data_IF_308779088205
#
_entry.id   IF_308779088205
#
_cell.length_a   1.000
_cell.length_b   1.000
_cell.length_c   1.000
_cell.angle_alpha   90.00
_cell.angle_beta   90.00
_cell.angle_gamma   90.00
#
_symmetry.space_group_name_H-M   'P 1'
#
loop_
_entity.id
_entity.type
_entity.pdbx_description
1 polymer ?
#
# COMPACT_ATOMS: atom_id res chain seq x y z
N UNK A 1 30.31 75.77 7.60
CA UNK A 1 28.51 75.76 7.40
C UNK A 1 28.34 74.37 7.66
N UNK A 2 27.91 73.49 7.84
CA UNK A 2 27.70 71.87 8.05
C UNK A 2 25.78 71.72 7.56
N UNK A 3 25.74 71.36 6.57
CA UNK A 3 24.02 70.90 6.22
C UNK A 3 23.64 69.50 6.84
N UNK A 4 23.29 69.45 7.50
CA UNK A 4 21.91 68.34 8.25
C UNK A 4 20.98 67.58 6.94
N UNK A 5 21.33 67.12 6.45
CA UNK A 5 19.95 66.34 5.79
C UNK A 5 18.98 65.78 6.89
N UNK A 6 18.02 66.38 6.79
CA UNK A 6 16.74 65.34 7.12
C UNK A 6 15.86 64.78 6.42
N UNK A 7 15.69 63.48 6.59
CA UNK A 7 14.97 62.58 5.48
C UNK A 7 13.62 63.01 5.87
N UNK A 8 13.14 63.50 4.65
CA UNK A 8 11.06 63.77 4.30
C UNK A 8 10.87 62.60 4.10
N UNK A 9 9.76 62.51 5.07
CA UNK A 9 8.99 60.91 5.13
C UNK A 9 7.80 61.58 3.95
N UNK A 10 7.77 60.58 2.50
CA UNK A 10 6.97 60.44 1.62
C UNK A 10 6.16 59.19 2.23
N UNK A 11 5.09 59.35 2.85
CA UNK A 11 3.57 58.57 2.52
C UNK A 11 2.77 59.20 1.99
N UNK A 12 1.79 58.34 1.11
CA UNK A 12 1.11 58.43 0.80
C UNK A 12 -0.25 58.97 1.35
N UNK A 13 -0.69 59.80 1.51
CA UNK A 13 -2.33 60.42 2.25
C UNK A 13 -3.06 59.68 1.63
N UNK A 14 -3.90 58.44 1.97
CA UNK A 14 -4.73 58.36 1.29
C UNK A 14 -6.35 59.22 2.29
N UNK A 15 -7.84 59.06 1.94
CA UNK A 15 -8.36 59.61 2.29
C UNK A 15 -8.88 58.38 3.61
N UNK A 16 -9.86 59.52 5.15
CA UNK A 16 -9.56 59.06 5.90
C UNK A 16 -10.91 57.94 6.33
N UNK A 17 -11.93 57.90 4.98
CA UNK A 17 -13.17 56.63 5.01
C UNK A 17 -13.07 55.50 4.36
N UNK A 18 -11.96 55.20 3.09
CA UNK A 18 -12.06 53.97 2.48
C UNK A 18 -10.63 53.03 2.24
N UNK A 19 -10.50 52.97 3.52
CA UNK A 19 -9.48 51.46 3.74
C UNK A 19 -9.63 50.82 4.53
N UNK A 20 -10.73 49.52 3.89
CA UNK A 20 -10.88 47.98 4.57
C UNK A 20 -9.91 47.77 5.00
N UNK A 21 -9.40 46.76 6.09
CA UNK A 21 -8.52 46.36 6.46
C UNK A 21 -7.54 45.37 5.50
N UNK A 22 -6.71 45.99 4.93
CA UNK A 22 -5.50 45.49 3.79
C UNK A 22 -5.00 44.53 5.17
N UNK A 23 -5.43 43.17 5.10
CA UNK A 23 -5.40 42.14 5.12
C UNK A 23 -4.76 41.66 3.99
N UNK A 24 -3.98 42.18 3.12
CA UNK A 24 -3.28 41.68 1.93
C UNK A 24 -2.85 40.36 2.58
N UNK A 25 -3.31 39.65 2.31
CA UNK A 25 -3.17 38.31 2.47
C UNK A 25 -1.99 37.92 1.26
N UNK A 26 -0.98 37.87 1.45
CA UNK A 26 0.30 37.53 0.01
C UNK A 26 -0.09 36.37 0.15
N UNK A 27 -0.52 35.53 -0.79
CA UNK A 27 -0.50 34.46 -0.82
C UNK A 27 0.66 33.73 -0.14
N UNK A 28 0.50 33.06 1.57
CA UNK A 28 1.29 32.58 1.70
C UNK A 28 2.24 31.22 1.05
N UNK A 29 2.76 31.50 -0.07
CA UNK A 29 3.54 30.22 -0.65
C UNK A 29 2.96 29.09 0.05
N UNK A 30 2.50 28.20 -0.23
CA UNK A 30 2.26 26.60 0.57
C UNK A 30 3.31 26.65 1.13
N UNK A 31 3.49 26.81 2.53
CA UNK A 31 4.83 26.73 3.28
C UNK A 31 5.29 25.26 3.05
N UNK A 32 6.52 25.03 2.74
CA UNK A 32 6.98 23.90 1.94
C UNK A 32 6.95 23.05 3.37
N UNK A 33 6.54 22.12 3.67
CA UNK A 33 6.87 21.11 4.68
C UNK A 33 8.39 21.21 4.92
N UNK A 34 8.69 21.00 6.01
CA UNK A 34 10.31 21.13 6.62
C UNK A 34 10.93 19.49 6.02
N UNK A 35 10.56 18.79 6.01
CA UNK A 35 11.27 17.44 5.46
C UNK A 35 11.47 17.56 3.99
N UNK A 36 10.86 18.64 3.15
CA UNK A 36 10.87 18.75 1.86
C UNK A 36 12.13 20.09 1.73
N UNK A 37 12.42 20.85 2.82
CA UNK A 37 12.89 22.24 1.90
C UNK A 37 14.48 21.53 1.98
N UNK A 38 15.10 22.18 1.16
CA UNK A 38 16.76 21.85 0.96
C UNK A 38 17.32 22.39 2.11
N UNK A 39 17.03 23.27 3.17
CA UNK A 39 17.90 23.59 4.17
C UNK A 39 17.79 22.10 5.15
N UNK A 40 16.54 21.34 5.35
CA UNK A 40 16.48 20.23 6.03
C UNK A 40 17.45 18.54 4.86
N UNK A 41 17.30 18.66 4.41
CA UNK A 41 17.56 17.70 3.17
C UNK A 41 18.78 17.72 2.99
N UNK A 42 19.74 18.85 2.44
CA UNK A 42 21.13 18.70 2.21
C UNK A 42 21.60 18.40 3.45
N UNK A 43 21.76 19.06 4.65
CA UNK A 43 22.61 18.42 6.04
C UNK A 43 22.16 17.11 6.47
N UNK A 44 20.47 16.56 6.33
CA UNK A 44 20.14 15.22 6.49
C UNK A 44 20.74 13.96 5.98
N UNK A 45 20.25 14.11 4.75
CA UNK A 45 20.67 13.23 3.61
C UNK A 45 22.28 13.16 3.36
N UNK A 46 22.85 14.05 2.56
CA UNK A 46 23.69 14.52 1.73
C UNK A 46 25.20 14.27 2.87
N UNK A 47 24.82 15.32 4.26
CA UNK A 47 26.16 14.92 4.94
C UNK A 47 26.28 13.61 6.14
N UNK A 48 25.01 14.08 7.06
CA UNK A 48 24.86 12.62 8.10
C UNK A 48 25.08 11.24 7.43
N UNK A 49 23.92 11.13 7.10
CA UNK A 49 23.40 9.41 6.43
C UNK A 49 24.70 9.11 5.32
N UNK A 50 24.96 10.10 4.44
CA UNK A 50 25.99 9.25 3.77
C UNK A 50 27.47 9.67 4.45
N UNK A 51 27.97 10.28 5.09
CA UNK A 51 28.94 10.26 5.91
C UNK A 51 28.66 8.96 6.62
N UNK A 52 28.09 8.75 7.32
CA UNK A 52 27.84 7.63 8.39
C UNK A 52 27.89 6.06 7.73
N UNK A 53 27.24 6.33 6.34
CA UNK A 53 27.52 4.95 5.10
C UNK A 53 28.78 5.02 5.25
N UNK A 54 30.14 6.59 5.07
CA UNK A 54 31.14 5.46 4.96
C UNK A 54 31.77 5.32 5.78
N UNK A 55 31.67 5.94 7.04
CA UNK A 55 32.61 5.77 8.38
C UNK A 55 32.34 3.49 8.52
N UNK A 56 31.19 3.66 8.17
CA UNK A 56 31.08 2.59 8.31
C UNK A 56 31.45 1.27 7.51
N UNK A 57 32.19 1.63 6.09
CA UNK A 57 32.50 0.94 5.11
C UNK A 57 34.03 0.45 5.86
N UNK A 58 34.58 -0.96 5.12
CA UNK A 58 36.04 -1.36 4.61
C UNK A 58 36.39 -0.06 4.32
N UNK A 59 38.00 0.52 4.80
CA UNK A 59 39.00 0.85 4.49
C UNK A 59 39.47 0.60 2.64
N UNK A 60 39.37 -1.19 2.95
CA UNK A 60 40.12 -1.48 1.66
C UNK A 60 38.90 -2.25 0.90
N UNK A 61 38.57 -1.55 -0.52
CA UNK A 61 37.67 -2.23 -1.59
C UNK A 61 37.78 -3.83 -1.62
N UNK A 62 36.56 -4.08 -1.33
CA UNK A 62 36.57 -5.45 -1.35
C UNK A 62 36.51 -6.66 -0.36
N UNK A 63 36.74 -5.99 0.78
CA UNK A 63 36.72 -6.37 2.35
C UNK A 63 35.52 -6.10 2.67
N UNK A 64 34.89 -7.08 3.83
CA UNK A 64 33.59 -6.66 4.58
C UNK A 64 33.78 -5.40 5.65
N UNK A 65 32.60 -4.48 5.60
CA UNK A 65 32.64 -3.30 6.30
C UNK A 65 33.16 -3.11 7.50
N UNK A 66 33.35 -2.72 8.50
CA UNK A 66 34.52 -2.88 9.29
C UNK A 66 32.85 -2.93 10.70
N UNK A 67 31.72 -2.16 10.42
CA UNK A 67 30.90 -2.67 11.18
C UNK A 67 29.55 -2.49 10.75
N UNK A 68 29.67 -3.90 10.07
CA UNK A 68 28.74 -4.35 9.06
C UNK A 68 27.02 -4.53 9.60
N UNK A 69 26.72 -4.26 11.17
CA UNK A 69 25.35 -4.25 11.90
C UNK A 69 25.14 -2.97 12.34
N UNK A 70 26.32 -2.51 12.42
CA UNK A 70 25.69 -0.93 12.67
C UNK A 70 25.71 -0.34 11.48
N UNK A 71 25.56 -0.52 10.45
CA UNK A 71 25.85 0.07 8.85
C UNK A 71 24.27 -0.70 8.52
N UNK A 72 23.80 -1.81 8.72
CA UNK A 72 22.39 -2.45 8.63
C UNK A 72 21.75 -1.93 9.61
N UNK A 73 21.93 -1.43 10.40
CA UNK A 73 21.22 -0.65 11.66
C UNK A 73 20.41 0.74 10.89
N UNK A 74 21.64 1.35 11.13
CA UNK A 74 21.12 2.62 9.89
C UNK A 74 20.70 2.45 8.91
N UNK A 75 20.64 1.75 8.06
CA UNK A 75 20.15 1.41 7.13
C UNK A 75 18.40 1.10 7.16
N UNK A 76 18.29 0.45 8.22
CA UNK A 76 16.94 0.08 8.85
C UNK A 76 16.32 1.05 9.29
N UNK A 77 17.05 2.27 10.40
CA UNK A 77 16.28 2.91 11.14
C UNK A 77 15.76 4.26 10.19
N UNK A 78 16.84 4.49 8.64
CA UNK A 78 16.29 5.42 7.90
C UNK A 78 15.14 5.23 6.93
N UNK A 79 15.57 4.10 6.74
CA UNK A 79 13.65 3.10 6.27
C UNK A 79 12.85 3.30 6.73
N UNK A 80 12.92 2.93 8.08
CA UNK A 80 11.73 3.27 9.39
C UNK A 80 11.63 4.54 9.46
N UNK A 81 12.38 5.62 9.19
CA UNK A 81 11.56 7.03 9.91
C UNK A 81 11.47 7.95 8.50
N UNK A 82 11.61 7.58 7.25
CA UNK A 82 11.42 8.39 6.26
C UNK A 82 10.42 9.19 6.08
N UNK A 83 9.12 8.57 7.49
CA UNK A 83 8.14 9.11 7.29
C UNK A 83 7.61 10.06 8.58
N UNK A 84 8.37 9.81 9.31
CA UNK A 84 8.68 11.30 10.19
C UNK A 84 8.25 12.53 9.62
N UNK A 85 7.66 13.37 10.25
CA UNK A 85 6.56 14.79 9.77
C UNK A 85 6.95 15.44 11.18
N UNK A 86 6.90 14.66 12.23
CA UNK A 86 7.19 15.74 13.77
C UNK A 86 8.48 16.22 13.93
N UNK A 87 8.91 17.38 13.97
CA UNK A 87 10.35 18.13 13.85
C UNK A 87 10.92 17.72 15.29
N UNK A 88 10.45 17.52 16.40
CA UNK A 88 10.93 17.23 17.82
C UNK A 88 11.23 15.25 17.50
N UNK A 89 10.45 14.55 17.02
CA UNK A 89 11.10 13.44 16.79
C UNK A 89 11.91 13.31 15.83
N UNK A 90 11.76 14.20 14.47
CA UNK A 90 13.30 14.42 13.45
C UNK A 90 14.07 14.59 14.49
N UNK A 91 14.10 15.89 14.97
CA UNK A 91 15.04 16.52 16.07
C UNK A 91 16.00 15.19 16.72
N UNK A 92 15.18 14.69 17.36
CA UNK A 92 15.59 13.18 18.65
C UNK A 92 16.12 12.43 17.60
N UNK A 93 15.65 12.14 16.37
CA UNK A 93 16.24 10.80 15.67
C UNK A 93 17.54 11.20 15.11
N UNK A 94 17.46 12.21 14.86
CA UNK A 94 19.10 13.37 13.72
C UNK A 94 20.27 13.20 14.99
N UNK A 95 19.82 13.62 16.14
CA UNK A 95 20.86 13.82 17.60
C UNK A 95 21.45 12.56 17.86
N UNK A 96 20.63 11.41 17.52
CA UNK A 96 21.27 10.08 17.90
C UNK A 96 21.80 9.57 16.90
N UNK A 97 21.59 10.39 15.91
CA UNK A 97 22.58 9.56 14.19
C UNK A 97 24.29 10.74 14.41
N UNK A 98 23.83 11.73 14.46
CA UNK A 98 25.07 12.65 15.33
C UNK A 98 26.01 11.98 16.43
N UNK A 99 25.23 11.72 17.27
CA UNK A 99 26.25 10.88 18.41
C UNK A 99 27.18 9.62 17.90
N UNK A 100 26.34 8.78 17.09
CA UNK A 100 26.49 7.93 16.18
C UNK A 100 27.72 8.28 15.36
N UNK A 101 27.84 9.47 14.59
CA UNK A 101 28.53 9.75 13.85
C UNK A 101 30.01 10.40 14.80
N UNK A 102 29.79 10.95 15.51
CA UNK A 102 30.82 11.36 16.65
C UNK A 102 31.72 10.47 16.82
N UNK A 103 31.07 9.52 17.45
CA UNK A 103 31.87 8.49 17.86
C UNK A 103 32.68 8.12 16.68
N UNK A 104 31.83 7.69 15.89
CA UNK A 104 33.15 7.20 14.30
C UNK A 104 34.17 8.69 14.24
N UNK A 105 34.08 9.74 14.39
CA UNK A 105 35.15 10.36 14.47
C UNK A 105 36.58 10.78 15.13
N UNK A 106 36.01 10.30 16.48
CA UNK A 106 36.60 10.34 17.43
C UNK A 106 36.91 9.00 17.80
N UNK A 107 37.19 7.90 16.83
CA UNK A 107 37.47 6.70 16.36
C UNK A 107 37.95 5.77 18.02
N UNK A 108 36.50 5.65 18.53
CA UNK A 108 36.15 5.45 19.91
C UNK A 108 35.49 3.67 19.58
N UNK A 109 36.41 3.30 19.44
CA UNK A 109 36.49 1.86 18.78
C UNK A 109 35.74 0.74 20.24
N UNK A 110 35.55 0.93 21.22
CA UNK A 110 35.65 0.44 22.37
C UNK A 110 33.75 0.77 22.12
N UNK A 111 33.50 1.88 22.07
CA UNK A 111 31.65 2.09 22.34
C UNK A 111 31.75 1.58 20.72
N UNK A 112 31.76 1.81 19.79
CA UNK A 112 31.67 1.06 18.03
C UNK A 112 31.06 -0.06 18.48
N UNK A 113 32.51 -0.96 19.02
CA UNK A 113 32.45 -2.39 19.09
C UNK A 113 31.07 -2.77 20.64
N UNK A 114 31.48 -2.55 21.22
CA UNK A 114 30.20 -2.80 22.25
C UNK A 114 29.10 -2.68 21.45
N UNK A 115 28.66 -1.55 20.64
CA UNK A 115 27.21 -1.03 19.74
C UNK A 115 27.10 -2.01 19.05
N UNK A 116 28.24 -2.61 18.24
CA UNK A 116 28.09 -3.32 16.86
C UNK A 116 27.58 -4.91 17.64
N UNK A 117 28.25 -5.72 18.51
CA UNK A 117 28.31 -6.73 19.70
C UNK A 117 26.30 -6.40 20.00
N UNK A 118 26.24 -5.54 20.67
CA UNK A 118 24.59 -5.72 20.75
C UNK A 118 23.72 -5.48 19.38
N UNK A 119 23.87 -4.83 18.48
CA UNK A 119 23.31 -4.79 17.30
C UNK A 119 23.03 -6.26 16.63
N UNK A 120 24.43 -7.08 16.86
CA UNK A 120 24.42 -8.47 16.31
C UNK A 120 23.92 -9.47 16.89
N UNK A 121 23.37 -9.42 18.33
CA UNK A 121 23.03 -10.09 19.28
C UNK A 121 21.47 -9.85 19.27
N UNK A 122 21.10 -8.59 19.40
CA UNK A 122 19.91 -8.18 18.70
C UNK A 122 19.38 -9.06 17.51
N UNK A 123 20.16 -9.03 16.37
CA UNK A 123 19.76 -9.54 15.13
C UNK A 123 19.82 -10.89 15.21
N UNK A 124 20.45 -11.77 16.19
CA UNK A 124 20.58 -13.72 16.27
C UNK A 124 18.97 -14.02 17.15
N UNK A 125 18.61 -13.04 17.74
CA UNK A 125 17.39 -13.10 18.61
C UNK A 125 16.35 -13.27 18.19
N UNK A 126 16.24 -11.97 16.67
CA UNK A 126 15.38 -11.61 15.59
C UNK A 126 15.57 -12.82 14.85
N UNK A 127 16.14 -13.47 14.30
CA UNK A 127 16.51 -14.70 13.24
C UNK A 127 15.94 -15.93 14.17
N UNK A 128 16.12 -15.66 15.49
CA UNK A 128 15.83 -16.85 16.29
C UNK A 128 14.41 -17.16 16.74
N UNK A 129 13.63 -15.91 17.26
CA UNK A 129 12.50 -15.35 17.30
C UNK A 129 11.65 -15.84 15.63
N UNK A 130 12.38 -15.48 14.76
CA UNK A 130 11.73 -16.07 13.71
C UNK A 130 11.69 -17.42 13.06
N UNK A 131 12.65 -18.03 13.19
CA UNK A 131 12.77 -19.46 12.79
C UNK A 131 11.73 -20.46 13.88
N UNK A 132 11.71 -19.94 15.40
CA UNK A 132 10.70 -20.88 16.43
C UNK A 132 9.50 -20.15 15.31
N UNK A 133 8.92 -19.08 14.89
CA UNK A 133 7.40 -18.55 14.02
C UNK A 133 7.29 -19.81 13.00
N UNK A 134 8.53 -19.88 12.12
CA UNK A 134 8.41 -20.41 11.13
C UNK A 134 8.55 -21.83 11.47
N UNK A 135 9.17 -22.24 12.09
CA UNK A 135 9.06 -23.83 12.76
C UNK A 135 7.53 -23.95 13.40
N UNK A 136 7.42 -23.32 13.94
CA UNK A 136 5.73 -23.32 14.80
C UNK A 136 4.71 -23.38 13.92
N UNK A 137 4.92 -22.38 12.80
CA UNK A 137 4.10 -22.68 11.21
C UNK A 137 4.19 -23.89 10.41
N UNK A 138 5.19 -24.57 10.40
CA UNK A 138 5.62 -25.73 9.78
C UNK A 138 5.27 -27.07 10.31
N UNK A 139 4.66 -27.23 12.03
CA UNK A 139 4.26 -27.87 13.10
C UNK A 139 3.13 -28.18 13.32
N UNK A 140 2.36 -26.71 12.76
CA UNK A 140 0.79 -26.86 12.28
C UNK A 140 0.72 -27.61 11.26
N UNK A 141 -0.07 -28.34 11.87
CA UNK A 141 -0.82 -29.86 11.09
C UNK A 141 -1.43 -29.02 9.65
N UNK A 142 -0.16 -29.43 8.00
CA UNK A 142 -1.01 -28.95 6.93
C UNK A 142 -2.52 -28.51 6.39
N UNK A 143 -2.83 -27.24 6.51
CA UNK A 143 -4.20 -27.04 6.76
C UNK A 143 -4.96 -28.57 5.81
N UNK A 144 -5.30 -28.75 6.17
CA UNK A 144 -6.20 -30.18 5.08
C UNK A 144 -6.60 -29.73 3.75
N UNK A 145 -5.97 -30.03 3.06
CA UNK A 145 -6.09 -29.83 1.20
C UNK A 145 -7.46 -29.42 0.83
N UNK A 146 -7.46 -28.47 0.41
CA UNK A 146 -9.06 -28.00 -0.44
C UNK A 146 -9.72 -29.19 -0.63
N UNK A 147 -10.67 -29.53 0.10
CA UNK A 147 -12.05 -30.63 -1.10
C UNK A 147 -12.75 -30.02 -1.10
N UNK A 148 -13.24 -30.79 -2.57
CA UNK A 148 -14.39 -30.25 -3.62
C UNK A 148 -15.65 -30.34 -2.53
N UNK A 149 -16.45 -29.65 -2.23
CA UNK A 149 -17.63 -29.64 -1.43
C UNK A 149 -18.90 -30.46 -2.36
N UNK A 150 -18.88 -30.33 -3.55
CA UNK A 150 -19.79 -30.69 -4.09
C UNK A 150 -21.01 -29.38 -4.68
N UNK A 151 -20.36 -28.19 -4.31
CA UNK A 151 -21.14 -27.10 -4.76
C UNK A 151 -20.08 -26.21 -5.90
N UNK A 152 -20.92 -24.96 -6.80
CA UNK A 152 -20.24 -24.24 -7.55
C UNK A 152 -20.04 -22.84 -6.96
N UNK A 153 -19.21 -22.34 -7.56
CA UNK A 153 -19.14 -21.07 -7.13
C UNK A 153 -19.43 -20.04 -8.52
N UNK A 154 -20.41 -19.17 -8.46
CA UNK A 154 -21.34 -19.12 -9.42
C UNK A 154 -20.20 -17.75 -10.03
N UNK A 155 -20.46 -17.86 -11.67
CA UNK A 155 -19.70 -16.92 -12.23
C UNK A 155 -20.10 -15.78 -12.05
N UNK A 156 -19.26 -14.42 -11.53
CA UNK A 156 -19.39 -13.07 -11.30
C UNK A 156 -17.83 -12.05 -12.09
N UNK A 157 -18.50 -10.60 -11.77
CA UNK A 157 -17.48 -9.34 -12.51
C UNK A 157 -15.94 -9.93 -11.66
N UNK A 158 -16.08 -10.62 -10.68
CA UNK A 158 -14.82 -11.06 -9.60
C UNK A 158 -14.04 -12.66 -10.41
N UNK A 159 -15.28 -13.59 -10.29
CA UNK A 159 -14.46 -14.76 -10.58
C UNK A 159 -14.78 -15.61 -11.61
N UNK A 160 -14.13 -16.30 -12.30
CA UNK A 160 -14.98 -17.41 -13.29
C UNK A 160 -16.02 -18.37 -12.62
N UNK A 161 -16.03 -18.74 -14.02
CA UNK A 161 -17.49 -20.07 -12.69
C UNK A 161 -16.38 -21.23 -12.63
N UNK A 162 -16.07 -21.30 -10.73
CA UNK A 162 -14.93 -22.35 -10.63
C UNK A 162 -16.11 -22.78 -9.34
N UNK A 163 -15.30 -24.50 -9.10
CA UNK A 163 -15.93 -25.35 -8.07
C UNK A 163 -15.80 -24.81 -6.27
N UNK A 164 -16.37 -24.89 -5.70
CA UNK A 164 -16.47 -24.43 -4.22
C UNK A 164 -15.42 -25.37 -3.29
N UNK A 165 -14.82 -24.71 -3.10
CA UNK A 165 -13.80 -25.96 -1.75
C UNK A 165 -14.12 -25.49 -0.83
N UNK A 166 -13.56 -26.63 0.40
CA UNK A 166 -13.46 -26.26 1.83
C UNK A 166 -12.65 -26.93 2.17
N UNK A 167 -11.41 -25.98 2.85
CA UNK A 167 -11.48 -24.51 2.81
C UNK A 167 -10.98 -24.20 1.81
N UNK A 168 -11.08 -22.86 1.72
CA UNK A 168 -11.48 -22.29 0.48
C UNK A 168 -9.88 -21.99 0.10
N UNK A 169 -9.03 -22.06 -1.19
CA UNK A 169 -7.42 -21.62 -1.14
C UNK A 169 -7.38 -20.09 -0.99
N UNK A 170 -6.45 -19.38 0.07
CA UNK A 170 -5.84 -18.31 -0.02
C UNK A 170 -6.04 -17.76 -1.16
N UNK A 171 -5.51 -18.56 -2.03
CA UNK A 171 -4.93 -17.53 -3.30
C UNK A 171 -6.33 -17.36 -4.01
N UNK A 172 -7.40 -17.78 -3.98
CA UNK A 172 -8.58 -17.79 -4.71
C UNK A 172 -9.23 -16.26 -4.29
N UNK A 173 -9.62 -16.36 -2.69
CA UNK A 173 -10.19 -15.67 -2.00
C UNK A 173 -9.06 -14.68 -2.14
N UNK A 174 -7.59 -14.62 -2.14
CA UNK A 174 -7.18 -12.96 -2.64
C UNK A 174 -7.08 -12.18 -3.86
N UNK A 175 -7.06 -13.61 -5.02
CA UNK A 175 -7.69 -12.96 -6.42
C UNK A 175 -8.93 -11.89 -6.69
N UNK A 176 -10.26 -12.77 -5.83
CA UNK A 176 -11.42 -12.33 -5.84
C UNK A 176 -11.23 -10.70 -5.40
N UNK A 177 -10.56 -10.66 -4.01
CA UNK A 177 -10.42 -9.53 -3.34
C UNK A 177 -9.40 -8.66 -4.28
N UNK A 178 -8.39 -8.83 -4.73
CA UNK A 178 -7.96 -8.31 -5.56
C UNK A 178 -7.91 -7.64 -7.00
N UNK A 179 -9.19 -8.28 -7.30
CA UNK A 179 -10.08 -7.97 -8.24
C UNK A 179 -10.58 -6.61 -7.94
N UNK A 180 -11.59 -7.03 -6.26
CA UNK A 180 -12.68 -5.85 -6.43
C UNK A 180 -11.89 -4.58 -6.18
N UNK A 181 -10.47 -4.82 -5.20
CA UNK A 181 -9.74 -3.69 -5.25
C UNK A 181 -9.12 -2.66 -6.50
N UNK A 182 -8.85 -4.02 -7.50
CA UNK A 182 -8.23 -2.94 -8.73
C UNK A 182 -10.02 -2.20 -9.67
N UNK A 183 -10.86 -3.05 -9.10
CA UNK A 183 -11.88 -2.88 -10.36
C UNK A 183 -12.60 -1.08 -9.59
N UNK A 184 -12.33 -0.85 -7.89
CA UNK A 184 -13.45 0.19 -7.11
C UNK A 184 -12.25 1.63 -7.71
N UNK A 185 -10.66 1.50 -8.04
CA UNK A 185 -9.51 1.94 -8.09
C UNK A 185 -9.51 2.38 -9.39
N UNK A 186 -10.59 1.77 -10.66
CA UNK A 186 -10.30 1.82 -11.88
C UNK A 186 -12.07 2.73 -12.17
N UNK A 187 -12.58 2.37 -11.12
CA UNK A 187 -14.06 3.14 -10.76
C UNK A 187 -13.70 4.42 -10.41
N UNK A 188 -13.11 4.62 -9.59
CA UNK A 188 -12.49 6.44 -9.11
C UNK A 188 -11.72 7.24 -10.34
N UNK A 189 -10.81 6.23 -10.78
CA UNK A 189 -9.98 6.86 -12.18
C UNK A 189 -11.06 7.50 -13.37
N UNK A 190 -11.55 6.50 -14.13
CA UNK A 190 -12.80 6.83 -14.60
C UNK A 190 -13.62 8.38 -14.33
N UNK A 191 -13.98 8.14 -13.23
CA UNK A 191 -14.82 9.13 -12.77
C UNK A 191 -13.96 10.86 -13.08
N UNK A 192 -12.86 10.33 -12.10
CA UNK A 192 -11.74 12.13 -12.19
C UNK A 192 -11.87 11.91 -13.68
N UNK A 193 -11.26 11.03 -14.63
CA UNK A 193 -10.72 11.44 -15.75
C UNK A 193 -12.25 12.02 -16.82
N UNK A 194 -13.52 10.96 -16.71
CA UNK A 194 -14.60 11.54 -17.31
C UNK A 194 -14.77 13.30 -16.50
N UNK A 195 -14.69 13.52 -15.44
CA UNK A 195 -14.90 15.01 -14.78
C UNK A 195 -13.92 15.89 -15.67
N UNK A 196 -12.40 15.78 -15.68
CA UNK A 196 -11.19 16.14 -16.36
C UNK A 196 -11.58 16.61 -17.83
N UNK A 197 -12.61 15.58 -18.36
CA UNK A 197 -12.83 15.63 -19.85
C UNK A 197 -14.09 16.29 -19.93
N UNK A 198 -14.91 16.60 -18.98
CA UNK A 198 -15.84 17.93 -19.14
C UNK A 198 -15.31 18.93 -18.94
N UNK A 199 -14.73 19.19 -17.89
CA UNK A 199 -13.70 20.60 -17.63
C UNK A 199 -12.83 20.73 -19.03
N UNK A 200 -12.16 20.20 -19.60
CA UNK A 200 -11.63 20.08 -20.84
C UNK A 200 -12.24 20.33 -21.70
N UNK A 201 -13.67 20.12 -22.40
CA UNK A 201 -14.57 20.60 -23.38
C UNK A 201 -15.08 22.09 -22.82
N UNK A 202 -15.62 22.50 -21.42
CA UNK A 202 -15.95 23.53 -21.20
C UNK A 202 -14.34 24.87 -21.35
N UNK A 203 -13.68 24.34 -20.71
CA UNK A 203 -12.65 25.27 -21.22
C UNK A 203 -12.13 25.43 -22.45
N UNK A 204 -12.15 24.67 -23.75
CA UNK A 204 -12.00 25.07 -25.12
C UNK A 204 -13.34 25.73 -25.39
N UNK A 205 -14.56 25.49 -25.08
CA UNK A 205 -16.16 26.57 -25.68
C UNK A 205 -15.63 27.66 -24.80
N UNK A 206 -14.32 27.81 -23.70
CA UNK A 206 -15.13 29.09 -23.29
C UNK A 206 -14.03 29.63 -24.06
N UNK A 207 -12.88 29.51 -24.34
CA UNK A 207 -11.65 29.95 -25.31
C UNK A 207 -12.00 30.36 -26.24
N UNK A 208 -12.88 29.39 -27.30
CA UNK A 208 -13.51 29.75 -28.69
C UNK A 208 -14.35 30.87 -28.61
N UNK A 209 -14.98 31.17 -27.71
CA UNK A 209 -16.37 32.21 -27.06
C UNK A 209 -15.64 33.32 -27.10
N UNK A 210 -14.30 33.57 -26.52
CA UNK A 210 -13.60 34.76 -26.14
C UNK A 210 -12.56 34.98 -27.55
N UNK A 211 -11.90 34.62 -28.07
CA UNK A 211 -10.65 35.11 -29.10
C UNK A 211 -10.91 34.76 -30.51
N UNK A 212 -12.65 34.24 -30.58
CA UNK A 212 -12.76 34.01 -31.89
C UNK A 212 -12.19 33.17 -32.31
N UNK A 213 -12.94 32.36 -33.35
CA UNK A 213 -12.69 30.98 -34.17
C UNK A 213 -11.32 31.08 -35.32
N UNK A 214 -10.56 31.93 -35.26
CA UNK A 214 -9.23 32.54 -36.09
C UNK A 214 -7.96 32.61 -35.46
N UNK A 215 -8.04 31.79 -33.38
CA UNK A 215 -6.77 32.10 -33.09
C UNK A 215 -5.92 30.60 -33.60
N UNK A 216 -4.56 30.87 -34.13
CA UNK A 216 -3.55 29.70 -33.96
C UNK A 216 -3.64 28.55 -33.49
N UNK A 217 -4.16 28.90 -32.00
CA UNK A 217 -4.46 27.65 -31.00
C UNK A 217 -5.14 26.48 -31.36
N UNK A 218 -5.91 26.80 -32.36
CA UNK A 218 -7.16 26.07 -32.65
C UNK A 218 -6.92 25.11 -33.68
N UNK A 219 -5.76 25.84 -34.70
CA UNK A 219 -5.50 24.99 -35.75
C UNK A 219 -4.30 23.74 -35.66
N UNK A 220 -3.31 24.42 -34.94
CA UNK A 220 -2.04 23.42 -34.66
C UNK A 220 -2.31 22.01 -34.22
N UNK A 221 -2.64 20.94 -34.54
CA UNK A 221 -2.60 19.43 -34.22
C UNK A 221 -1.81 19.00 -32.64
N UNK A 222 -0.79 19.88 -32.22
CA UNK A 222 0.26 19.72 -31.23
C UNK A 222 -0.19 18.84 -30.33
N UNK A 223 0.46 18.33 -29.65
CA UNK A 223 -0.06 17.02 -28.49
C UNK A 223 0.18 17.86 -27.51
N UNK A 224 0.95 18.85 -27.88
CA UNK A 224 0.41 20.05 -26.46
C UNK A 224 -1.24 21.06 -26.94
N UNK A 225 -1.71 20.64 -27.94
CA UNK A 225 -2.86 21.35 -27.75
C UNK A 225 -3.80 20.60 -26.80
N UNK A 226 -5.02 21.68 -26.37
CA UNK A 226 -6.25 20.80 -25.56
C UNK A 226 -6.86 19.42 -26.39
N UNK A 227 -6.47 19.68 -27.75
CA UNK A 227 -6.94 17.75 -28.39
C UNK A 227 -5.80 17.20 -27.90
N UNK A 228 -5.00 17.21 -27.85
CA UNK A 228 -3.80 16.14 -27.51
C UNK A 228 -4.46 15.33 -25.94
N UNK A 229 -4.39 16.21 -25.20
CA UNK A 229 -5.18 15.93 -23.68
C UNK A 229 -6.63 15.35 -23.98
N UNK A 230 -7.32 15.82 -24.57
CA UNK A 230 -8.78 14.81 -24.94
C UNK A 230 -8.46 13.78 -25.48
N UNK A 231 -7.53 13.41 -25.98
CA UNK A 231 -6.80 12.26 -26.69
C UNK A 231 -6.49 11.21 -25.66
N UNK A 232 -5.79 11.46 -24.81
CA UNK A 232 -5.23 10.54 -24.11
C UNK A 232 -6.08 10.17 -23.09
N UNK A 233 -6.80 11.08 -22.86
CA UNK A 233 -8.13 11.37 -21.96
C UNK A 233 -9.14 10.00 -22.30
N UNK A 234 -9.17 10.25 -23.25
CA UNK A 234 -10.39 9.00 -24.31
C UNK A 234 -9.50 7.61 -24.40
N UNK A 235 -8.45 7.59 -24.72
CA UNK A 235 -7.70 6.50 -24.76
C UNK A 235 -8.13 5.75 -23.25
N UNK A 236 -7.28 6.33 -22.91
CA UNK A 236 -7.22 5.66 -21.37
C UNK A 236 -9.08 5.05 -20.52
N UNK A 237 -9.72 6.41 -21.09
CA UNK A 237 -11.18 5.91 -20.53
C UNK A 237 -11.70 4.39 -21.49
N UNK A 238 -10.82 4.21 -22.75
CA UNK A 238 -11.52 3.34 -23.18
C UNK A 238 -10.76 1.81 -23.16
N UNK A 239 -9.58 2.07 -22.96
CA UNK A 239 -8.67 1.51 -22.11
C UNK A 239 -9.54 0.69 -20.89
N UNK A 240 -10.02 1.43 -20.11
CA UNK A 240 -10.76 1.25 -18.87
C UNK A 240 -11.94 0.21 -19.48
N UNK A 241 -12.90 0.53 -20.12
CA UNK A 241 -13.96 0.32 -20.72
C UNK A 241 -13.87 -1.10 -21.27
N UNK A 242 -12.65 -1.44 -22.25
CA UNK A 242 -12.26 -2.49 -22.58
C UNK A 242 -12.00 -3.93 -21.14
N UNK A 243 -11.64 -3.28 -20.32
CA UNK A 243 -11.14 -3.93 -18.78
C UNK A 243 -12.35 -4.44 -18.12
N UNK A 244 -13.49 -3.50 -18.39
CA UNK A 244 -14.98 -3.72 -17.69
C UNK A 244 -15.80 -4.30 -18.85
N UNK A 245 -15.42 -4.44 -19.94
CA UNK A 245 -15.91 -5.38 -20.87
C UNK A 245 -15.51 -6.66 -20.84
N UNK A 246 -14.46 -7.32 -20.35
CA UNK A 246 -13.73 -8.46 -19.59
C UNK A 246 -14.15 -8.80 -18.61
N UNK A 247 -14.54 -7.86 -17.75
CA UNK A 247 -15.21 -8.43 -16.66
C UNK A 247 -16.63 -8.69 -16.61
N UNK A 248 -17.43 -8.47 -17.31
CA UNK A 248 -18.64 -8.78 -17.87
C UNK A 248 -18.60 -9.99 -18.63
N UNK A 249 -17.91 -10.44 -19.75
CA UNK A 249 -17.52 -11.41 -19.84
C UNK A 249 -17.06 -12.50 -18.85
N UNK A 250 -17.01 -12.36 -18.21
CA UNK A 250 -16.67 -13.18 -17.02
C UNK A 250 -17.70 -13.81 -15.87
N UNK A 251 -18.78 -12.61 -15.69
CA UNK A 251 -19.99 -13.10 -15.30
C UNK A 251 -20.63 -13.81 -16.37
N UNK A 252 -20.53 -13.68 -17.55
CA UNK A 252 -21.27 -14.30 -18.26
C UNK A 252 -20.97 -16.00 -18.44
N UNK A 253 -19.71 -16.19 -18.15
CA UNK A 253 -19.00 -17.30 -18.41
C UNK A 253 -20.06 -18.80 -17.80
N UNK A 254 -20.10 -19.73 -18.47
CA UNK A 254 -20.55 -21.14 -18.32
C UNK A 254 -20.20 -22.05 -17.59
N UNK A 255 -20.30 -22.83 -16.61
CA UNK A 255 -19.64 -24.06 -16.67
C UNK A 255 -18.64 -25.08 -17.13
N UNK A 256 -17.62 -25.43 -17.24
CA UNK A 256 -17.06 -26.08 -18.33
C UNK A 256 -18.11 -27.37 -17.75
N UNK A 257 -18.42 -28.48 -19.03
CA UNK A 257 -18.57 -29.48 -18.42
C UNK A 257 -18.05 -30.95 -17.81
N UNK A 258 -16.44 -30.65 -17.99
CA UNK A 258 -15.59 -31.62 -17.09
C UNK A 258 -15.58 -31.12 -15.50
N UNK A 259 -16.30 -29.53 -15.26
CA UNK A 259 -16.37 -29.69 -13.89
C UNK A 259 -17.52 -29.73 -13.43
N UNK A 260 -18.77 -29.60 -13.93
CA UNK A 260 -19.61 -30.19 -13.89
C UNK A 260 -19.63 -31.48 -13.40
N UNK A 261 -19.45 -32.27 -14.22
CA UNK A 261 -19.19 -34.10 -13.78
C UNK A 261 -17.94 -34.36 -12.51
N UNK A 262 -16.85 -33.59 -12.44
CA UNK A 262 -16.75 -33.55 -11.08
C UNK A 262 -17.15 -32.92 -9.81
N UNK A 263 -17.69 -32.33 -9.88
CA UNK A 263 -18.62 -31.79 -8.88
C UNK A 263 -19.83 -32.73 -8.19
N UNK A 264 -20.13 -33.17 -9.50
CA UNK A 264 -21.45 -34.35 -9.01
C UNK A 264 -20.83 -35.18 -8.40
N UNK A 265 -19.64 -35.47 -8.94
CA UNK A 265 -19.07 -37.01 -8.48
C UNK A 265 -18.69 -36.76 -6.64
N UNK A 266 -18.02 -35.63 -7.02
CA UNK A 266 -17.81 -35.10 -5.18
C UNK A 266 -19.37 -34.75 -4.61
N UNK A 267 -20.63 -34.56 -5.04
CA UNK A 267 -21.91 -34.18 -4.54
C UNK A 267 -22.24 -35.89 -4.15
N UNK A 268 -22.12 -36.72 -5.23
CA UNK A 268 -22.66 -37.98 -4.46
C UNK A 268 -21.74 -39.15 -4.01
N UNK A 269 -20.19 -39.07 -3.78
CA UNK A 269 -19.51 -39.01 -2.50
C UNK A 269 -19.90 -38.34 -1.28
N UNK A 270 -20.33 -37.21 -1.10
CA UNK A 270 -20.91 -36.84 0.00
C UNK A 270 -21.99 -36.84 0.28
N UNK A 271 -23.34 -37.42 -0.23
CA UNK A 271 -24.27 -38.24 0.30
C UNK A 271 -24.05 -39.35 0.22
N UNK A 272 -23.31 -40.42 -0.04
CA UNK A 272 -23.19 -41.71 0.41
C UNK A 272 -22.66 -41.30 1.61
N UNK A 273 -21.23 -40.96 1.91
CA UNK A 273 -20.57 -40.20 3.29
C UNK A 273 -21.64 -40.04 4.51
N UNK A 274 -22.77 -38.83 3.89
CA UNK A 274 -23.42 -38.94 5.08
C UNK A 274 -24.84 -40.00 5.33
N UNK A 275 -25.40 -40.34 4.46
CA UNK A 275 -26.04 -41.64 4.71
C UNK A 275 -25.15 -42.97 5.83
N UNK A 276 -24.13 -43.47 5.27
CA UNK A 276 -22.90 -44.12 5.86
C UNK A 276 -23.11 -43.40 7.47
N UNK A 277 -22.80 -42.02 7.88
CA UNK A 277 -22.80 -41.46 9.08
C UNK A 277 -23.96 -41.58 10.00
N UNK A 278 -25.24 -41.42 8.84
CA UNK A 278 -26.33 -41.17 9.36
C UNK A 278 -26.72 -42.45 10.26
N UNK A 279 -26.76 -43.92 9.62
CA UNK A 279 -26.68 -45.30 9.80
C UNK A 279 -26.15 -45.50 11.24
N UNK A 280 -24.42 -45.25 10.53
CA UNK A 280 -23.54 -44.92 12.40
C UNK A 280 -24.29 -45.00 13.14
N UNK A 281 -24.91 -43.91 13.20
CA UNK A 281 -25.71 -42.63 14.29
C UNK A 281 -26.77 -43.41 14.35
N UNK A 282 -27.70 -44.18 13.98
CA UNK A 282 -28.88 -44.86 14.10
C UNK A 282 -27.98 -46.55 15.13
N UNK A 283 -27.72 -46.88 14.63
CA UNK A 283 -26.68 -48.22 15.43
C UNK A 283 -26.27 -47.61 16.47
N UNK A 284 -25.55 -46.89 16.37
CA UNK A 284 -25.25 -46.72 17.97
C UNK A 284 -25.85 -45.96 18.91
N UNK A 285 -27.03 -45.54 18.98
CA UNK A 285 -28.14 -45.69 19.19
C UNK A 285 -29.25 -46.29 19.09
N UNK A 286 -29.16 -47.50 19.09
CA UNK A 286 -29.90 -48.65 18.95
C UNK A 286 -28.91 -49.75 20.09
N UNK A 287 -27.80 -49.53 20.02
CA UNK A 287 -26.98 -50.27 20.90
C UNK A 287 -26.97 -49.95 22.49
N UNK A 288 -27.12 -48.45 22.59
CA UNK A 288 -27.30 -47.83 23.79
C UNK A 288 -28.60 -47.83 24.82
N UNK A 289 -29.75 -47.83 23.28
CA UNK A 289 -30.83 -48.01 24.07
C UNK A 289 -31.46 -49.29 24.89
N UNK A 290 -30.35 -50.09 23.59
CA UNK A 290 -29.86 -51.98 24.81
C UNK A 290 -29.39 -52.05 25.88
N UNK A 291 -28.84 -51.05 25.65
CA UNK A 291 -27.82 -51.33 27.44
C UNK A 291 -28.28 -50.95 28.27
N UNK A 292 -29.06 -49.63 28.44
CA UNK A 292 -30.20 -49.14 29.11
C UNK A 292 -31.27 -50.37 29.62
N UNK A 293 -31.98 -50.78 28.92
CA UNK A 293 -32.97 -51.30 28.68
C UNK A 293 -32.56 -52.96 29.59
N UNK A 294 -31.50 -53.07 29.63
CA UNK A 294 -30.23 -54.44 29.86
C UNK A 294 -29.92 -54.19 31.66
N UNK A 295 -29.70 -52.83 31.60
CA UNK A 295 -29.47 -52.28 33.12
C UNK A 295 -30.42 -52.15 34.31
N UNK A 296 -31.62 -51.71 33.62
CA UNK A 296 -33.13 -51.67 34.20
C UNK A 296 -33.46 -53.11 35.07
N UNK A 297 -33.60 -54.12 34.01
CA UNK A 297 -34.16 -55.45 33.72
C UNK A 297 -33.28 -55.81 34.86
N UNK A 298 -32.27 -55.19 35.81
CA UNK A 298 -31.28 -55.95 36.81
C UNK A 298 -31.15 -55.16 38.13
N UNK A 299 -32.36 -54.33 37.94
CA UNK A 299 -32.58 -53.76 39.56
C UNK A 299 -33.83 -54.71 39.92
N UNK A 300 -33.56 -55.22 41.40
CA UNK A 300 -34.17 -55.95 41.98
C UNK A 300 -35.40 -55.47 42.84
#
# INVERSE_FOLDING_TARGET
>A
MTLRYRPIPLRPILPPYLSFPTHLRIPRTPSVPFYRDPKHIVPTKWSLYRSLLQFSKSSEPGYPAEYPEIRNEIKRLWRKHKSLTSIPRVQQFLNGQYDILSAFQSDESTKLNELESRLKNKRVLRDLCKSRDTAAQASQPDSKPPRLTGGYLRPTLFNPPLPRLKPQPIGLSMMIHNRLRKRERRMEKRRVYASLRADLKLEVAFWRATEGDDTDWSRRKDERSHFGWDKLLREEIGLMDKRFIKENMRSDMIYDSNMMRRVERAKTRKLVWWKGKKEEAKSAKRDKGMEQCNLTSNRP
#
